data_IF_516517613431
#
_entry.id   IF_516517613431
#
_cell.length_a   1.000
_cell.length_b   1.000
_cell.length_c   1.000
_cell.angle_alpha   90.00
_cell.angle_beta   90.00
_cell.angle_gamma   90.00
#
_symmetry.space_group_name_H-M   'P 1'
#
loop_
_entity.id
_entity.type
_entity.pdbx_description
1 polymer ?
#
# COMPACT_ATOMS: atom_id res chain seq x y z
N UNK A 1 -3.48 -6.84 5.38
CA UNK A 1 -4.23 -7.45 3.69
C UNK A 1 -5.18 -6.94 3.45
N UNK A 2 -6.25 -7.14 4.16
CA UNK A 2 -7.90 -6.87 3.78
C UNK A 2 -7.93 -5.76 3.20
N UNK A 3 -7.44 -5.06 4.50
CA UNK A 3 -8.11 -3.24 4.08
C UNK A 3 -7.72 -2.58 3.07
N UNK A 4 -6.06 -3.16 2.60
CA UNK A 4 -4.85 -2.66 1.25
C UNK A 4 -5.86 -3.09 0.24
N UNK A 5 -7.01 -4.45 0.13
CA UNK A 5 -7.48 -5.51 -1.00
C UNK A 5 -8.92 -4.10 -1.06
N UNK A 6 -9.55 -3.86 -0.10
CA UNK A 6 -10.78 -2.95 0.44
C UNK A 6 -10.10 -1.69 -0.73
N UNK A 7 -9.07 -1.17 -0.62
CA UNK A 7 -8.42 0.35 -0.84
C UNK A 7 -8.20 0.46 -2.24
N UNK A 8 -7.62 -0.80 -2.88
CA UNK A 8 -7.84 -1.04 -4.53
C UNK A 8 -8.96 -1.21 -4.96
N UNK A 9 -9.77 -2.04 -4.19
CA UNK A 9 -11.13 -2.28 -5.34
C UNK A 9 -11.95 -1.07 -4.80
N UNK A 10 -12.10 -0.20 -3.92
CA UNK A 10 -12.84 1.15 -4.36
C UNK A 10 -11.89 2.22 -5.04
N UNK A 11 -10.75 2.14 -5.00
CA UNK A 11 -9.90 2.69 -6.37
C UNK A 11 -10.55 2.54 -7.77
N UNK A 12 -9.93 0.90 -8.38
CA UNK A 12 -10.44 0.81 -9.22
C UNK A 12 -12.26 0.95 -9.83
N UNK A 13 -13.09 0.68 -8.57
CA UNK A 13 -14.03 1.23 -9.08
C UNK A 13 -14.52 2.52 -9.54
N UNK A 14 -13.66 3.14 -8.77
CA UNK A 14 -13.67 4.76 -8.82
C UNK A 14 -13.20 5.24 -10.65
N UNK A 15 -12.31 4.55 -10.74
CA UNK A 15 -11.23 4.25 -12.17
C UNK A 15 -12.09 3.63 -13.19
N UNK A 16 -13.02 2.58 -13.04
CA UNK A 16 -13.96 1.85 -13.95
C UNK A 16 -15.72 2.84 -13.97
N UNK A 17 -15.89 3.32 -13.08
CA UNK A 17 -16.90 4.55 -13.31
C UNK A 17 -16.92 5.92 -13.90
N UNK A 18 -15.04 6.18 -13.71
CA UNK A 18 -14.37 7.41 -14.41
C UNK A 18 -14.52 7.23 -15.91
N UNK A 19 -14.33 6.08 -16.28
CA UNK A 19 -13.68 5.44 -17.77
C UNK A 19 -15.48 5.34 -18.22
N UNK A 20 -16.54 5.32 -17.60
CA UNK A 20 -17.95 4.87 -18.57
C UNK A 20 -18.47 6.08 -18.44
N UNK A 21 -18.14 7.27 -17.49
CA UNK A 21 -18.94 8.44 -17.67
C UNK A 21 -18.36 9.26 -19.10
N UNK A 22 -17.00 9.31 -18.78
CA UNK A 22 -15.86 10.46 -19.61
C UNK A 22 -16.05 9.58 -21.25
N UNK A 23 -16.62 8.84 -21.55
CA UNK A 23 -16.87 8.73 -23.13
C UNK A 23 -15.27 8.45 -23.92
N UNK A 24 -14.22 8.30 -23.17
CA UNK A 24 -13.00 8.33 -23.61
C UNK A 24 -12.54 7.15 -23.23
N UNK A 25 -12.33 5.96 -23.85
CA UNK A 25 -11.47 4.76 -24.00
C UNK A 25 -9.84 5.69 -24.06
N UNK A 26 -9.36 6.97 -24.68
CA UNK A 26 -8.52 7.47 -24.40
C UNK A 26 -7.98 8.00 -23.38
N UNK A 27 -7.13 7.70 -22.59
CA UNK A 27 -6.26 7.64 -21.79
C UNK A 27 -7.01 8.66 -20.75
N UNK A 28 -8.33 7.98 -19.86
CA UNK A 28 -7.97 8.63 -18.45
C UNK A 28 -6.74 8.66 -17.70
N UNK A 29 -5.91 9.72 -16.93
CA UNK A 29 -5.09 10.26 -16.94
C UNK A 29 -4.51 8.99 -15.51
N UNK A 30 -3.64 7.67 -15.86
CA UNK A 30 -3.26 6.76 -15.31
C UNK A 30 -3.01 6.97 -14.40
N UNK A 31 -1.62 8.01 -14.29
CA UNK A 31 -1.56 8.65 -13.22
C UNK A 31 -2.87 9.34 -11.78
N UNK A 32 -3.72 10.05 -12.74
CA UNK A 32 -4.69 10.47 -11.42
C UNK A 32 -5.42 9.18 -11.41
N UNK A 33 -5.68 8.04 -11.77
CA UNK A 33 -5.86 6.62 -11.43
C UNK A 33 -5.28 6.44 -9.89
N UNK A 34 -3.53 6.14 -10.51
CA UNK A 34 -2.71 5.67 -9.59
C UNK A 34 -2.79 6.72 -8.36
N UNK A 35 -2.91 7.98 -8.19
CA UNK A 35 -2.82 8.43 -7.19
C UNK A 35 -4.56 8.71 -6.46
N UNK A 36 -4.78 8.18 -7.06
CA UNK A 36 -6.47 8.25 -6.21
C UNK A 36 -6.51 6.57 -5.65
N UNK A 37 -5.30 5.91 -6.40
CA UNK A 37 -5.36 4.36 -5.65
C UNK A 37 -4.37 4.69 -4.10
N UNK A 38 -3.02 5.11 -4.35
CA UNK A 38 -2.45 5.63 -3.45
C UNK A 38 -3.25 6.48 -1.77
N UNK A 39 -4.05 7.83 -2.81
CA UNK A 39 -5.00 8.34 -1.63
C UNK A 39 -5.58 7.73 -0.97
N UNK A 40 -6.12 6.72 -1.23
CA UNK A 40 -7.51 5.85 -0.71
C UNK A 40 -6.95 4.56 0.26
N UNK A 41 -5.56 3.72 -0.01
CA UNK A 41 -4.22 2.83 0.60
C UNK A 41 -4.14 3.74 2.15
N UNK A 42 -3.82 4.82 1.99
CA UNK A 42 -3.33 5.91 3.16
C UNK A 42 -4.73 5.99 4.10
N UNK A 43 -6.11 6.63 3.44
CA UNK A 43 -7.25 6.31 4.10
C UNK A 43 -7.07 5.38 4.82
N UNK A 44 -7.34 3.98 3.92
CA UNK A 44 -7.70 2.78 4.98
C UNK A 44 -6.29 2.26 5.64
N UNK A 45 -5.27 2.84 5.66
CA UNK A 45 -4.28 2.62 6.83
C UNK A 45 -4.81 3.53 8.01
N UNK A 46 -5.35 4.82 7.43
CA UNK A 46 -5.77 5.28 9.06
C UNK A 46 -7.01 4.52 9.42
N UNK A 47 -7.91 4.58 8.62
CA UNK A 47 -8.97 3.28 9.35
C UNK A 47 -8.20 2.28 10.17
N UNK A 48 -7.27 1.64 9.82
CA UNK A 48 -6.63 0.41 10.22
C UNK A 48 -6.34 0.76 11.72
N UNK A 49 -5.33 2.25 11.61
CA UNK A 49 -5.04 2.82 12.59
C UNK A 49 -6.26 2.92 13.77
N UNK A 50 -7.07 3.09 13.32
CA UNK A 50 -8.26 3.94 14.69
C UNK A 50 -8.94 2.44 15.35
N UNK A 51 -9.25 1.55 14.28
CA UNK A 51 -9.43 0.10 14.67
C UNK A 51 -8.62 -0.79 15.54
N UNK A 52 -7.60 -0.58 15.29
CA UNK A 52 -6.23 -1.06 15.99
C UNK A 52 -6.11 -0.49 17.48
N UNK A 53 -6.14 0.97 17.48
CA UNK A 53 -6.39 1.55 18.57
C UNK A 53 -7.70 1.18 19.53
N UNK A 54 -8.85 1.06 19.03
CA UNK A 54 -10.03 0.51 19.53
C UNK A 54 -9.76 -0.51 20.02
N UNK A 55 -9.29 -1.81 19.36
CA UNK A 55 -8.78 -3.10 20.02
C UNK A 55 -8.32 -2.88 21.14
N UNK A 56 -7.09 -2.25 20.91
CA UNK A 56 -6.25 -2.13 22.16
C UNK A 56 -6.27 -1.43 23.52
N UNK A 57 -7.08 -0.41 23.22
CA UNK A 57 -8.51 -0.07 24.58
C UNK A 57 -8.59 -0.57 25.06
N UNK A 58 -10.08 -1.52 24.27
CA UNK A 58 -10.36 -2.36 24.58
C UNK A 58 -10.19 -3.63 25.12
N UNK A 59 -8.64 -4.43 24.83
CA UNK A 59 -8.15 -5.55 25.32
C UNK A 59 -7.74 -5.20 26.93
N UNK A 60 -7.13 -3.69 26.69
CA UNK A 60 -6.59 -3.68 27.93
C UNK A 60 -7.55 -3.31 29.01
N UNK A 61 -8.74 -2.85 28.64
CA UNK A 61 -9.61 -2.25 29.46
C UNK A 61 -9.66 -4.54 30.11
N UNK A 62 -10.17 -5.11 29.56
CA UNK A 62 -10.58 -6.33 30.05
C UNK A 62 -9.22 -7.55 30.39
N UNK A 63 -8.18 -7.23 30.87
CA UNK A 63 -6.96 -7.36 30.87
C UNK A 63 -6.73 -7.56 32.53
N UNK A 64 -6.50 -8.41 33.18
CA UNK A 64 -6.59 -8.74 34.83
C UNK A 64 -5.44 -7.45 35.31
N UNK A 65 -4.50 -7.43 34.42
CA UNK A 65 -3.37 -6.60 34.59
C UNK A 65 -3.03 -5.46 34.00
N UNK A 66 -4.37 -4.99 33.69
CA UNK A 66 -4.37 -3.04 32.46
C UNK A 66 -3.24 -3.12 31.21
N UNK A 67 -2.92 -4.49 30.91
CA UNK A 67 -1.78 -3.87 29.97
C UNK A 67 -2.37 -5.07 28.66
N UNK A 68 -2.38 -4.47 27.71
CA UNK A 68 -2.50 -4.66 26.39
C UNK A 68 -1.16 -5.61 26.03
N UNK A 69 -2.20 -6.88 25.28
CA UNK A 69 -0.99 -7.86 25.25
C UNK A 69 0.07 -7.55 24.02
N UNK A 70 -0.58 -6.54 23.16
CA UNK A 70 0.81 -6.23 22.08
C UNK A 70 1.03 -4.68 21.82
N UNK A 71 1.95 -3.84 21.76
CA UNK A 71 2.89 -2.92 21.85
C UNK A 71 2.28 -2.20 20.30
N UNK A 72 1.74 -0.88 20.59
CA UNK A 72 1.21 -0.09 19.31
C UNK A 72 2.61 0.25 18.41
N UNK A 73 4.08 -0.12 18.87
CA UNK A 73 4.52 -0.61 18.05
C UNK A 73 4.69 -1.33 17.02
N UNK A 74 4.29 -2.48 17.41
CA UNK A 74 4.33 -4.07 17.16
C UNK A 74 3.00 -3.99 15.99
N UNK A 75 1.91 -3.41 16.27
CA UNK A 75 1.02 -3.22 15.60
C UNK A 75 0.79 -2.41 14.02
N UNK A 76 2.34 -1.48 14.88
CA UNK A 76 2.07 -0.29 13.16
C UNK A 76 3.21 -1.34 11.83
N UNK A 77 3.98 -1.52 12.92
CA UNK A 77 4.98 -2.72 11.86
C UNK A 77 4.58 -3.95 11.27
N UNK A 78 3.15 -4.33 11.81
CA UNK A 78 2.44 -5.82 11.29
C UNK A 78 1.98 -5.32 9.86
N UNK A 79 1.00 -3.78 10.67
CA UNK A 79 0.10 -3.41 9.69
C UNK A 79 0.84 -2.85 8.12
N UNK A 80 2.49 -2.17 8.44
CA UNK A 80 2.78 -2.06 7.32
C UNK A 80 3.58 -3.17 6.60
N UNK A 81 3.76 -3.72 6.94
CA UNK A 81 4.57 -5.46 6.45
C UNK A 81 3.06 -5.81 5.71
N UNK A 82 2.08 -5.76 6.70
CA UNK A 82 0.65 -7.08 5.64
C UNK A 82 -0.13 -6.04 4.70
N UNK A 83 0.71 -4.68 4.49
CA UNK A 83 0.00 -3.44 3.50
C UNK A 83 1.17 -4.36 2.37
N UNK A 84 2.53 -3.94 2.54
CA UNK A 84 3.86 -4.40 1.43
C UNK A 84 3.71 -5.67 0.76
N UNK A 85 3.58 -6.18 1.90
CA UNK A 85 3.34 -8.30 1.38
C UNK A 85 2.04 -7.94 0.03
N UNK A 86 0.94 -7.51 0.62
CA UNK A 86 0.13 -7.64 -0.61
C UNK A 86 0.01 -7.06 -1.58
N UNK A 87 0.73 -5.95 -1.52
CA UNK A 87 1.09 -4.83 -2.74
C UNK A 87 1.77 -5.31 -3.56
N UNK A 88 3.22 -6.20 -2.86
CA UNK A 88 4.10 -6.40 -3.67
C UNK A 88 3.56 -7.88 -4.61
N UNK A 89 2.59 -8.87 -3.85
CA UNK A 89 1.98 -9.65 -4.80
C UNK A 89 1.18 -9.38 -5.68
N UNK A 90 0.34 -8.30 -5.62
CA UNK A 90 -0.06 -7.65 -6.99
C UNK A 90 0.88 -6.93 -7.64
N UNK A 91 1.74 -6.38 -7.43
CA UNK A 91 2.80 -6.13 -8.46
C UNK A 91 3.66 -7.08 -9.34
N UNK A 92 3.77 -8.41 -8.46
CA UNK A 92 4.85 -9.00 -9.45
C UNK A 92 4.17 -10.49 -9.44
N UNK A 93 2.97 -11.07 -9.11
CA UNK A 93 2.85 -12.24 -9.05
C UNK A 93 2.32 -12.73 -10.51
N UNK A 94 2.07 -11.62 -11.50
CA UNK A 94 1.91 -12.50 -13.15
C UNK A 94 3.31 -12.12 -13.57
N UNK A 95 4.04 -11.31 -13.88
CA UNK A 95 5.28 -11.00 -13.85
C UNK A 95 6.21 -12.26 -13.76
N UNK A 96 6.25 -12.68 -12.19
CA UNK A 96 6.68 -14.19 -11.64
C UNK A 96 6.51 -14.99 -12.69
N UNK A 97 5.23 -15.35 -12.80
CA UNK A 97 4.70 -16.47 -13.04
C UNK A 97 5.26 -16.76 -14.94
N UNK A 98 5.36 -15.34 -15.63
CA UNK A 98 5.95 -14.93 -17.21
C UNK A 98 7.66 -15.81 -17.07
N UNK A 99 8.39 -15.48 -15.92
CA UNK A 99 9.69 -15.45 -15.75
C UNK A 99 10.22 -17.02 -15.27
N UNK A 100 9.03 -17.91 -15.55
CA UNK A 100 9.44 -18.99 -15.54
C UNK A 100 9.64 -19.82 -16.57
N UNK A 101 9.19 -19.43 -17.84
CA UNK A 101 9.35 -19.68 -18.89
C UNK A 101 10.99 -19.44 -19.79
N UNK A 102 11.48 -19.86 -20.41
CA UNK A 102 12.75 -19.98 -21.24
C UNK A 102 12.78 -18.66 -21.70
N UNK A 103 12.43 -17.92 -22.27
CA UNK A 103 12.20 -16.87 -22.72
C UNK A 103 12.78 -15.68 -21.35
N UNK A 104 13.03 -14.79 -22.01
CA UNK A 104 13.11 -13.48 -21.60
C UNK A 104 12.27 -12.06 -22.15
N UNK A 105 11.89 -10.79 -21.22
CA UNK A 105 11.35 -9.56 -22.20
C UNK A 105 12.66 -9.29 -23.14
N UNK A 106 12.32 -8.60 -24.28
CA UNK A 106 13.14 -7.55 -25.35
C UNK A 106 12.81 -8.31 -26.62
N UNK A 107 11.75 -9.12 -26.99
CA UNK A 107 11.69 -9.35 -28.51
C UNK A 107 11.33 -7.85 -29.12
N UNK A 108 10.35 -6.82 -28.67
CA UNK A 108 10.38 -5.43 -29.30
C UNK A 108 11.24 -4.55 -28.51
N UNK A 109 12.55 -4.71 -28.40
CA UNK A 109 13.25 -3.98 -28.22
C UNK A 109 13.39 -3.32 -26.64
N UNK A 110 11.95 -4.15 -25.79
CA UNK A 110 12.22 -3.71 -24.30
C UNK A 110 13.75 -4.09 -23.42
N UNK A 111 13.51 -4.08 -22.33
CA UNK A 111 15.35 -4.42 -21.60
C UNK A 111 15.25 -5.64 -20.84
N UNK A 112 15.95 -6.58 -21.28
CA UNK A 112 16.07 -7.73 -20.51
C UNK A 112 16.11 -8.06 -19.44
N UNK A 113 16.45 -7.34 -18.40
CA UNK A 113 16.24 -6.79 -17.17
C UNK A 113 15.24 -6.45 -16.54
N UNK A 114 14.05 -6.65 -17.62
CA UNK A 114 12.30 -6.65 -16.95
C UNK A 114 12.14 -6.82 -15.60
N UNK A 115 12.85 -8.53 -15.40
CA UNK A 115 12.24 -9.90 -14.53
C UNK A 115 12.37 -9.25 -12.94
N UNK A 116 14.21 -8.41 -12.86
CA UNK A 116 15.22 -7.93 -12.44
C UNK A 116 14.92 -6.59 -11.91
N UNK A 117 14.56 -6.00 -12.34
CA UNK A 117 14.42 -4.55 -12.16
C UNK A 117 12.51 -4.60 -11.19
N UNK A 118 12.13 -5.09 -11.84
CA UNK A 118 10.50 -5.15 -11.14
C UNK A 118 10.63 -6.05 -9.80
N UNK A 119 11.58 -7.21 -9.62
CA UNK A 119 11.64 -7.97 -8.28
C UNK A 119 12.28 -6.63 -7.21
N UNK A 120 13.54 -6.26 -7.69
CA UNK A 120 13.92 -4.80 -6.54
C UNK A 120 12.77 -4.12 -6.06
N UNK A 121 12.19 -3.46 -7.34
CA UNK A 121 10.65 -2.71 -7.36
C UNK A 121 9.82 -2.82 -6.08
N UNK A 122 9.44 -4.50 -6.60
CA UNK A 122 8.90 -4.69 -5.38
C UNK A 122 9.31 -4.99 -4.21
N UNK A 123 10.34 -5.21 -3.84
CA UNK A 123 11.12 -5.42 -2.49
C UNK A 123 11.22 -3.94 -1.91
N UNK A 124 11.60 -3.25 -2.71
CA UNK A 124 11.21 -1.81 -2.08
C UNK A 124 10.36 -1.32 -1.70
N UNK A 125 9.24 -1.09 -2.22
CA UNK A 125 7.57 -1.12 -1.91
C UNK A 125 7.66 -1.77 -0.91
N UNK A 126 7.63 -3.15 -0.90
CA UNK A 126 7.24 -3.67 0.49
C UNK A 126 7.89 -3.11 1.64
N UNK A 127 8.88 -3.08 1.67
CA UNK A 127 9.79 -2.54 2.99
C UNK A 127 9.29 -1.31 3.06
N UNK A 128 9.16 0.11 2.20
CA UNK A 128 8.88 1.47 2.34
C UNK A 128 7.56 1.29 2.77
N UNK A 129 6.55 0.29 2.60
CA UNK A 129 5.14 0.22 3.28
C UNK A 129 5.76 -0.61 5.03
N UNK A 130 6.51 -1.22 4.95
CA UNK A 130 6.60 -1.22 6.28
C UNK A 130 7.20 -0.25 7.16
N UNK A 131 7.99 0.66 6.62
CA UNK A 131 8.03 1.91 7.06
C UNK A 131 7.00 2.91 7.32
N UNK A 132 6.47 3.44 6.19
CA UNK A 132 5.21 4.24 6.16
C UNK A 132 4.50 3.63 7.15
N UNK A 133 4.30 2.28 7.34
CA UNK A 133 3.10 1.98 8.37
C UNK A 133 3.67 2.31 9.66
N UNK A 134 4.85 2.17 10.53
CA UNK A 134 5.68 2.80 11.35
C UNK A 134 5.69 4.23 11.79
N UNK A 135 6.16 5.00 10.51
CA UNK A 135 6.04 6.62 10.84
C UNK A 135 4.65 6.92 10.76
N UNK A 136 3.56 6.45 10.00
CA UNK A 136 2.45 6.82 10.19
C UNK A 136 1.54 6.40 11.45
N UNK A 137 2.05 5.60 12.53
CA UNK A 137 1.11 4.97 13.09
C UNK A 137 1.54 6.01 14.40
N UNK A 138 3.41 6.04 14.75
CA UNK A 138 3.67 7.36 15.67
C UNK A 138 3.48 8.46 15.48
N UNK A 139 3.15 9.24 14.01
CA UNK A 139 2.69 10.32 13.42
C UNK A 139 1.14 10.76 14.26
N UNK A 140 0.36 9.36 13.91
CA UNK A 140 -1.09 9.62 14.20
C UNK A 140 -1.38 9.78 15.72
N UNK A 141 -0.49 9.12 16.56
CA UNK A 141 -0.22 8.86 18.42
C UNK A 141 0.61 10.37 18.62
N UNK A 142 1.03 10.77 18.22
CA UNK A 142 1.71 12.21 18.52
C UNK A 142 1.07 13.41 17.72
N UNK A 143 0.07 13.08 17.09
CA UNK A 143 -1.05 14.17 15.63
C UNK A 143 0.12 14.63 15.58
N UNK A 144 1.01 14.22 14.97
CA UNK A 144 1.97 15.14 14.02
C UNK A 144 1.74 15.32 13.07
N UNK A 145 1.22 16.03 12.07
CA UNK A 145 0.69 16.26 10.24
C UNK A 145 1.74 16.41 9.44
N UNK A 146 3.09 16.96 9.85
CA UNK A 146 4.34 16.68 9.23
C UNK A 146 4.55 14.68 8.92
N UNK A 147 4.54 14.07 9.72
CA UNK A 147 4.66 12.84 9.62
C UNK A 147 3.80 12.16 8.65
N UNK A 148 2.72 12.12 8.88
CA UNK A 148 1.21 11.95 8.18
C UNK A 148 1.80 12.44 6.44
N UNK A 149 2.40 14.24 6.30
CA UNK A 149 2.12 14.41 4.99
C UNK A 149 3.22 14.04 4.49
N UNK A 150 4.63 13.28 5.25
CA UNK A 150 5.85 12.72 4.37
C UNK A 150 5.22 11.66 3.69
N UNK A 151 4.45 10.90 5.10
CA UNK A 151 4.21 9.47 4.43
C UNK A 151 3.48 9.29 3.15
N UNK A 152 2.27 10.12 3.04
CA UNK A 152 1.28 10.64 1.80
C UNK A 152 2.21 11.10 0.59
N UNK A 153 3.11 11.91 1.16
CA UNK A 153 3.79 12.55 -0.18
C UNK A 153 5.06 11.34 -0.73
N UNK A 154 5.98 10.75 0.33
CA UNK A 154 6.68 10.17 0.18
C UNK A 154 5.90 8.66 -0.84
N UNK A 155 4.69 8.60 -0.87
CA UNK A 155 3.92 7.18 -1.46
C UNK A 155 3.85 7.70 -2.72
N UNK A 156 3.03 9.13 -3.02
CA UNK A 156 2.59 9.82 -3.97
C UNK A 156 4.15 9.83 -4.89
N UNK A 157 4.94 10.35 -4.85
CA UNK A 157 6.66 10.01 -5.12
C UNK A 157 6.73 8.91 -5.76
N UNK A 158 6.55 8.00 -4.97
CA UNK A 158 7.58 6.90 -5.64
C UNK A 158 6.16 6.06 -6.12
N UNK A 159 5.29 6.59 -6.42
CA UNK A 159 4.45 5.69 -7.23
C UNK A 159 4.26 6.71 -8.70
N UNK A 160 4.94 7.73 -8.86
CA UNK A 160 5.11 9.17 -9.52
C UNK A 160 6.52 8.25 -10.40
N UNK A 161 7.52 8.09 -9.47
CA UNK A 161 9.18 7.57 -10.34
C UNK A 161 9.15 5.98 -11.32
#
# INVERSE_FOLDING_TARGET
AFFWLLSLLAASLLWFVWVQLSGREDAAPLLLGAAAAVLLQELCRFACFKILKKADEGLASLSKDGQSPISMRQMAYVSGLSFGIISGVFSIINTLADSAGPGTVGIHGDSPYYFIASAFLTMALVLLHTFWGIIFFDACERRHARGLGLVVGSHLLTSGL
#
